data_IF_449457085271
#
_entry.id   IF_449457085271
#
_cell.length_a   1.000
_cell.length_b   1.000
_cell.length_c   1.000
_cell.angle_alpha   90.00
_cell.angle_beta   90.00
_cell.angle_gamma   90.00
#
_symmetry.space_group_name_H-M   'P 1'
#
loop_
_entity.id
_entity.type
_entity.pdbx_description
1 polymer ?
#
# COMPACT_ATOMS: atom_id res chain seq x y z
N UNK A 1 9.44 23.26 -8.41
CA UNK A 1 10.64 23.17 -8.45
C UNK A 1 10.46 24.87 -9.22
N UNK A 2 12.11 25.22 -9.54
CA UNK A 2 11.96 26.16 -10.83
C UNK A 2 12.32 25.19 -12.07
N UNK A 3 12.25 25.73 -12.97
CA UNK A 3 13.09 24.74 -14.42
C UNK A 3 14.53 25.47 -14.61
N UNK A 4 15.12 24.14 -14.29
CA UNK A 4 16.24 24.13 -14.09
C UNK A 4 17.07 23.78 -15.54
N UNK A 5 16.23 23.74 -16.54
CA UNK A 5 17.16 23.61 -17.87
C UNK A 5 17.70 24.94 -18.43
N UNK A 6 19.41 24.42 -18.77
CA UNK A 6 20.30 25.43 -19.49
C UNK A 6 19.79 26.33 -20.55
N UNK A 7 19.16 25.83 -21.52
CA UNK A 7 18.44 27.61 -22.19
C UNK A 7 17.33 28.25 -22.25
N UNK A 8 16.81 27.98 -20.53
CA UNK A 8 15.93 28.59 -20.09
C UNK A 8 14.27 28.20 -20.14
N UNK A 9 13.33 28.91 -19.87
CA UNK A 9 12.01 28.02 -19.26
C UNK A 9 11.49 27.55 -20.54
N UNK A 10 11.54 28.73 -21.50
CA UNK A 10 10.40 28.78 -22.90
C UNK A 10 11.63 27.54 -24.11
N UNK A 11 12.42 27.11 -23.62
CA UNK A 11 13.44 25.85 -24.50
C UNK A 11 12.82 24.97 -24.08
N UNK A 12 12.93 24.81 -22.50
CA UNK A 12 12.87 23.50 -21.99
C UNK A 12 11.56 23.00 -22.23
N UNK A 13 10.35 23.70 -21.52
CA UNK A 13 9.11 23.96 -22.06
C UNK A 13 8.35 22.98 -23.45
N UNK A 14 9.47 23.87 -24.34
CA UNK A 14 8.84 23.41 -26.34
C UNK A 14 9.78 22.17 -25.95
N UNK A 15 10.96 21.36 -25.39
CA UNK A 15 11.23 19.96 -25.72
C UNK A 15 10.31 19.39 -24.88
N UNK A 16 10.17 19.62 -23.69
CA UNK A 16 8.96 18.78 -22.92
C UNK A 16 7.93 18.54 -23.43
N UNK A 17 7.41 19.58 -24.38
CA UNK A 17 6.18 19.39 -25.69
C UNK A 17 6.35 18.80 -26.24
N UNK A 18 7.15 18.27 -27.25
CA UNK A 18 7.68 18.19 -28.42
C UNK A 18 8.06 16.41 -27.70
N UNK A 19 8.53 15.97 -26.54
CA UNK A 19 8.53 14.60 -26.08
C UNK A 19 7.19 13.70 -26.10
N UNK A 20 6.15 15.04 -25.26
CA UNK A 20 4.61 14.51 -25.05
C UNK A 20 4.00 14.44 -26.21
N UNK A 21 4.05 15.36 -27.36
CA UNK A 21 3.25 14.79 -28.62
C UNK A 21 4.01 13.72 -29.27
N UNK A 22 5.25 13.40 -29.35
CA UNK A 22 6.20 12.29 -29.84
C UNK A 22 5.60 11.43 -29.40
N UNK A 23 5.15 11.25 -27.83
CA UNK A 23 4.91 10.03 -27.05
C UNK A 23 3.55 9.80 -27.59
N UNK A 24 2.68 10.31 -28.03
CA UNK A 24 1.43 9.94 -28.80
C UNK A 24 1.61 9.49 -29.80
N UNK A 25 2.90 9.92 -30.69
CA UNK A 25 2.90 9.06 -32.17
C UNK A 25 3.42 8.06 -31.85
N UNK A 26 3.83 7.50 -30.75
CA UNK A 26 4.69 6.09 -30.63
C UNK A 26 2.90 5.00 -29.76
N UNK A 27 2.52 5.85 -29.09
CA UNK A 27 1.42 4.85 -28.83
C UNK A 27 0.18 4.67 -29.84
N UNK A 28 -0.23 6.07 -30.80
CA UNK A 28 -0.76 6.05 -31.86
C UNK A 28 -0.52 4.39 -32.97
N UNK A 29 0.97 4.45 -32.99
CA UNK A 29 1.54 2.96 -33.71
C UNK A 29 1.61 2.10 -32.97
N UNK A 30 1.72 1.85 -31.82
CA UNK A 30 1.11 0.26 -30.78
C UNK A 30 0.06 -0.02 -30.77
N UNK A 31 -1.26 0.95 -30.28
CA UNK A 31 -2.40 0.75 -30.07
C UNK A 31 -3.46 1.38 -30.63
N UNK A 32 -3.11 2.52 -31.81
CA UNK A 32 -3.85 2.82 -32.89
C UNK A 32 -5.37 3.73 -31.50
N UNK A 33 -4.76 4.00 -30.72
CA UNK A 33 -5.81 4.36 -29.15
C UNK A 33 -7.00 3.52 -29.19
N UNK A 34 -6.74 2.72 -29.36
CA UNK A 34 -7.81 1.49 -28.98
C UNK A 34 -8.31 1.39 -28.08
N UNK A 35 -9.10 0.32 -27.62
CA UNK A 35 -8.88 -0.41 -26.61
C UNK A 35 -9.21 0.42 -24.77
N UNK A 36 -9.27 -0.12 -23.83
CA UNK A 36 -9.21 0.57 -22.56
C UNK A 36 -7.82 1.47 -22.28
N UNK A 37 -6.91 1.29 -23.23
CA UNK A 37 -5.64 1.80 -22.80
C UNK A 37 -5.53 3.23 -23.83
N UNK A 38 -6.40 3.40 -24.79
CA UNK A 38 -6.41 4.01 -25.56
C UNK A 38 -7.59 5.02 -25.32
N UNK A 39 -7.83 5.27 -24.25
CA UNK A 39 -8.74 6.16 -23.28
C UNK A 39 -7.69 7.45 -23.51
N UNK A 40 -7.88 9.01 -23.12
CA UNK A 40 -7.70 9.55 -23.33
C UNK A 40 -6.63 10.11 -22.14
N UNK A 41 -6.90 9.75 -20.67
CA UNK A 41 -6.64 9.74 -19.63
C UNK A 41 -5.34 8.98 -19.03
N UNK A 42 -5.31 7.74 -19.69
CA UNK A 42 -4.14 7.21 -19.95
C UNK A 42 -3.10 7.54 -20.88
N UNK A 43 -3.09 7.69 -21.91
CA UNK A 43 -2.83 8.57 -23.38
C UNK A 43 -1.53 9.58 -22.48
N UNK A 44 -3.00 10.48 -22.46
CA UNK A 44 -1.88 11.55 -21.42
C UNK A 44 -0.74 11.54 -19.98
N UNK A 45 -1.32 11.14 -19.07
CA UNK A 45 -0.55 10.92 -18.35
C UNK A 45 0.73 9.99 -18.45
N UNK A 46 0.58 8.86 -19.74
CA UNK A 46 2.31 8.35 -19.84
C UNK A 46 2.49 9.45 -20.81
N UNK A 47 2.09 9.96 -21.64
CA UNK A 47 2.93 11.37 -22.51
C UNK A 47 2.98 12.61 -21.38
N UNK A 48 2.89 12.94 -20.05
CA UNK A 48 3.40 13.47 -19.14
C UNK A 48 4.65 13.18 -18.47
N UNK A 49 4.72 11.81 -18.47
CA UNK A 49 5.85 10.82 -18.07
C UNK A 49 6.76 10.78 -18.89
N UNK A 50 6.44 11.15 -19.87
CA UNK A 50 7.84 11.21 -20.86
C UNK A 50 8.75 12.49 -20.91
N UNK A 51 7.88 13.47 -20.53
CA UNK A 51 8.66 14.96 -20.17
C UNK A 51 9.67 14.89 -19.25
N UNK A 52 8.96 14.23 -17.95
CA UNK A 52 10.05 13.85 -17.27
C UNK A 52 11.20 13.05 -17.05
N UNK A 53 10.53 11.61 -17.76
CA UNK A 53 11.75 10.85 -17.80
C UNK A 53 13.16 11.30 -18.90
N UNK A 54 12.68 12.28 -19.72
CA UNK A 54 13.58 13.03 -21.39
C UNK A 54 14.27 13.95 -20.91
N UNK A 55 13.35 15.43 -20.15
CA UNK A 55 13.83 16.16 -19.57
C UNK A 55 13.37 16.54 -18.45
N UNK A 56 14.27 15.76 -17.01
CA UNK A 56 13.95 15.75 -15.64
C UNK A 56 14.35 17.25 -15.20
N UNK A 57 15.36 17.91 -16.15
CA UNK A 57 15.75 19.46 -15.45
C UNK A 57 14.52 20.36 -16.05
N UNK A 58 13.46 20.01 -16.54
CA UNK A 58 12.35 21.02 -16.85
C UNK A 58 11.67 21.16 -15.54
N UNK A 59 11.49 20.10 -15.34
CA UNK A 59 10.31 20.53 -13.77
C UNK A 59 8.86 20.25 -14.12
N UNK A 60 8.01 20.46 -15.40
CA UNK A 60 7.06 20.78 -15.76
C UNK A 60 5.47 20.32 -15.23
N UNK A 61 5.71 18.98 -14.69
CA UNK A 61 5.21 17.87 -14.33
C UNK A 61 4.55 18.64 -13.01
N UNK A 62 5.50 19.31 -12.69
CA UNK A 62 4.91 19.74 -10.85
C UNK A 62 3.52 20.45 -10.85
N UNK A 63 3.62 21.32 -12.07
CA UNK A 63 2.49 21.88 -12.65
C UNK A 63 1.12 21.26 -12.03
N UNK A 64 1.06 20.57 -12.70
CA UNK A 64 0.12 19.21 -12.68
C UNK A 64 -0.64 18.61 -10.98
N UNK A 65 0.39 18.66 -10.45
CA UNK A 65 0.14 18.36 -8.97
C UNK A 65 -0.70 19.69 -7.55
N UNK A 66 -0.76 20.31 -8.21
CA UNK A 66 -1.72 21.54 -7.34
C UNK A 66 -2.98 21.36 -6.92
N UNK A 67 -3.93 20.77 -7.96
CA UNK A 67 -5.17 20.53 -7.65
C UNK A 67 -5.57 19.50 -9.08
N UNK A 68 -6.42 18.71 -8.27
CA UNK A 68 -7.05 17.43 -8.55
C UNK A 68 -6.09 16.17 -9.44
N UNK A 69 -5.21 16.12 -8.47
CA UNK A 69 -4.22 15.23 -8.45
C UNK A 69 -4.67 14.36 -7.25
N UNK A 70 -4.11 13.06 -7.19
CA UNK A 70 -3.77 12.38 -6.04
C UNK A 70 -3.22 12.31 -4.94
N UNK A 71 -2.71 13.87 -5.05
CA UNK A 71 -2.17 14.74 -3.38
C UNK A 71 -3.74 14.96 -3.47
N UNK A 72 -4.02 15.71 -3.67
CA UNK A 72 -5.48 16.73 -3.54
C UNK A 72 -7.25 16.05 -3.40
N UNK A 73 -6.94 14.78 -4.39
CA UNK A 73 -8.10 13.96 -4.45
C UNK A 73 -8.05 12.81 -4.50
N UNK A 74 -7.63 12.24 -3.27
CA UNK A 74 -7.05 10.60 -3.56
C UNK A 74 -8.91 10.01 -3.76
N UNK A 75 -9.79 10.37 -3.77
CA UNK A 75 -11.07 9.78 -3.77
C UNK A 75 -11.67 9.66 -5.34
N UNK A 76 -10.53 10.52 -6.03
CA UNK A 76 -10.74 10.45 -7.60
C UNK A 76 -10.27 9.09 -8.11
N UNK A 77 -10.62 8.21 -8.92
CA UNK A 77 -10.16 7.16 -9.36
C UNK A 77 -9.10 7.10 -10.44
N UNK A 78 -7.57 6.65 -10.89
CA UNK A 78 -6.78 6.80 -11.39
C UNK A 78 -7.20 5.70 -12.85
N UNK A 79 -7.18 6.36 -13.94
CA UNK A 79 -6.18 7.49 -14.79
C UNK A 79 -6.98 8.81 -14.21
N UNK A 80 -6.28 10.11 -14.27
CA UNK A 80 -6.80 11.41 -13.98
C UNK A 80 -5.91 12.40 -15.20
N UNK A 81 -5.71 12.12 -16.84
CA UNK A 81 -4.40 12.65 -17.52
C UNK A 81 -3.36 13.22 -16.63
N UNK A 82 -2.80 14.36 -16.98
CA UNK A 82 -1.56 15.12 -16.23
C UNK A 82 -1.58 15.04 -14.55
N UNK A 83 -2.94 15.52 -13.90
CA UNK A 83 -2.83 15.35 -12.58
C UNK A 83 -2.48 14.18 -11.68
N UNK A 84 -2.58 12.77 -12.44
CA UNK A 84 -1.98 11.44 -12.22
C UNK A 84 -0.91 11.10 -12.01
N UNK A 85 0.53 11.94 -13.14
CA UNK A 85 1.59 11.41 -13.37
C UNK A 85 2.35 11.05 -12.07
N UNK A 86 2.19 11.31 -11.28
CA UNK A 86 3.17 10.80 -10.01
C UNK A 86 2.28 9.44 -9.47
N UNK A 87 1.67 9.01 -9.64
CA UNK A 87 1.16 7.50 -10.18
C UNK A 87 1.65 6.61 -10.70
N UNK A 88 1.73 6.95 -12.11
CA UNK A 88 3.01 6.56 -13.21
C UNK A 88 4.53 6.08 -12.81
N UNK A 89 4.87 7.47 -12.22
CA UNK A 89 6.26 7.65 -11.50
C UNK A 89 6.83 7.11 -10.38
N UNK A 90 5.56 6.60 -9.26
CA UNK A 90 5.80 5.74 -8.60
C UNK A 90 6.51 4.09 -9.03
N UNK A 91 5.62 3.81 -10.10
CA UNK A 91 6.50 2.15 -10.93
C UNK A 91 7.48 2.57 -11.80
N UNK A 92 7.53 3.80 -11.60
CA UNK A 92 9.28 4.28 -12.68
C UNK A 92 9.90 3.86 -11.47
N UNK A 93 10.05 4.37 -9.95
CA UNK A 93 10.95 4.24 -8.86
C UNK A 93 11.06 2.66 -8.64
N UNK A 94 10.19 1.98 -8.24
CA UNK A 94 9.86 0.64 -8.05
C UNK A 94 10.33 -0.16 -8.68
N UNK A 95 10.63 0.15 -9.93
CA UNK A 95 10.84 -1.11 -10.83
C UNK A 95 11.89 -0.68 -11.92
N UNK A 96 12.17 0.93 -12.17
CA UNK A 96 12.98 1.55 -13.50
C UNK A 96 11.80 1.36 -14.34
N UNK A 97 12.22 2.69 -15.41
CA UNK A 97 11.73 2.77 -16.63
C UNK A 97 11.53 1.67 -17.37
N UNK A 98 12.01 0.83 -17.95
CA UNK A 98 12.10 -0.54 -18.57
C UNK A 98 10.63 -1.32 -18.34
N UNK A 99 9.81 -0.96 -17.02
CA UNK A 99 8.80 -0.95 -16.58
C UNK A 99 7.53 -0.92 -17.73
N UNK A 100 7.19 0.41 -17.95
CA UNK A 100 6.57 1.13 -18.95
C UNK A 100 6.82 0.50 -20.36
N UNK A 101 8.09 0.67 -20.96
CA UNK A 101 8.74 -0.15 -22.21
C UNK A 101 7.92 -1.53 -22.11
N UNK A 102 8.01 -2.10 -20.80
CA UNK A 102 7.14 -3.84 -21.25
C UNK A 102 6.08 -3.58 -21.02
N UNK A 103 5.49 -2.68 -20.12
CA UNK A 103 3.96 -2.83 -20.30
C UNK A 103 3.26 -2.23 -21.62
N UNK A 104 3.85 -1.33 -22.29
CA UNK A 104 3.54 -0.41 -23.71
C UNK A 104 3.52 -1.95 -24.62
N UNK A 105 4.62 -2.89 -24.38
CA UNK A 105 4.94 -4.24 -25.35
C UNK A 105 3.95 -5.31 -25.60
N UNK A 106 2.89 -5.29 -24.22
CA UNK A 106 2.09 -5.97 -24.31
C UNK A 106 0.69 -5.78 -24.87
N UNK A 107 0.33 -4.15 -24.80
CA UNK A 107 -0.23 -3.69 -25.71
C UNK A 107 -0.32 -3.32 -26.78
N UNK A 108 0.73 -3.62 -27.58
CA UNK A 108 1.09 -3.41 -28.49
C UNK A 108 1.03 -5.30 -29.36
N UNK A 109 0.94 -5.79 -28.68
CA UNK A 109 1.16 -7.16 -28.97
C UNK A 109 -0.46 -7.54 -29.03
N UNK A 110 -1.33 -7.37 -27.79
CA UNK A 110 -2.92 -6.88 -27.48
C UNK A 110 -3.43 -5.46 -27.13
N UNK A 111 -3.73 -5.14 -28.97
CA UNK A 111 -4.78 -4.43 -27.94
C UNK A 111 -5.58 -3.81 -27.41
N UNK A 112 -6.93 -5.60 -27.17
CA UNK A 112 -7.70 -5.13 -26.29
C UNK A 112 -7.76 -5.29 -24.70
N UNK A 113 -6.45 -5.26 -24.65
CA UNK A 113 -5.81 -5.28 -23.20
C UNK A 113 -6.22 -3.67 -22.18
N UNK A 114 -6.66 -3.76 -20.91
CA UNK A 114 -6.43 -2.71 -20.01
C UNK A 114 -4.87 -1.78 -19.39
N UNK A 115 -4.74 -1.16 -19.13
CA UNK A 115 -3.39 -0.79 -18.79
C UNK A 115 -3.18 -1.27 -17.41
N UNK A 116 -4.10 -1.80 -16.91
CA UNK A 116 -3.82 -2.53 -15.89
C UNK A 116 -3.48 -4.02 -15.68
N UNK A 117 -4.20 -4.37 -17.07
CA UNK A 117 -4.10 -5.89 -17.56
C UNK A 117 -1.95 -5.99 -17.37
N UNK A 118 -2.29 -5.03 -18.67
CA UNK A 118 -0.33 -4.93 -19.19
C UNK A 118 0.12 -4.83 -17.71
N UNK A 119 0.14 -4.15 -16.66
CA UNK A 119 1.08 -4.11 -15.92
C UNK A 119 0.85 -5.18 -15.30
N UNK A 120 -0.39 -5.82 -14.49
CA UNK A 120 -0.33 -7.20 -14.11
C UNK A 120 0.77 -8.48 -14.67
N UNK A 121 0.40 -8.59 -16.19
CA UNK A 121 1.26 -9.11 -16.86
C UNK A 121 2.83 -9.26 -17.03
N UNK A 122 3.42 -8.00 -16.95
CA UNK A 122 4.58 -7.48 -16.58
C UNK A 122 4.84 -7.91 -14.73
N UNK A 123 4.34 -7.37 -14.15
CA UNK A 123 4.41 -7.89 -12.56
C UNK A 123 4.90 -9.03 -12.40
N UNK A 124 3.99 -10.13 -13.20
CA UNK A 124 4.03 -11.47 -13.03
C UNK A 124 5.07 -11.64 -13.75
N UNK A 125 5.73 -11.42 -14.33
CA UNK A 125 6.40 -11.80 -15.63
C UNK A 125 8.36 -11.78 -14.74
N UNK A 126 8.15 -10.74 -14.08
CA UNK A 126 9.14 -10.16 -13.70
C UNK A 126 9.92 -10.77 -11.84
N UNK A 127 8.60 -11.47 -11.64
CA UNK A 127 8.52 -12.59 -10.09
C UNK A 127 9.13 -13.78 -10.60
N UNK A 128 8.83 -14.44 -12.00
CA UNK A 128 8.86 -15.59 -12.30
C UNK A 128 10.72 -15.95 -13.27
N UNK A 129 11.16 -14.25 -13.06
CA UNK A 129 12.23 -14.39 -14.30
C UNK A 129 11.95 -15.30 -15.66
N UNK A 130 10.55 -15.31 -16.14
CA UNK A 130 10.48 -15.95 -17.12
C UNK A 130 10.58 -14.96 -18.26
N UNK A 131 12.03 -14.94 -19.57
CA UNK A 131 12.19 -14.53 -20.44
C UNK A 131 11.03 -14.74 -21.69
N UNK A 132 10.66 -16.04 -21.90
CA UNK A 132 9.44 -16.32 -22.62
C UNK A 132 8.25 -15.66 -22.88
N UNK A 133 8.04 -14.44 -23.51
CA UNK A 133 6.72 -13.89 -23.92
C UNK A 133 5.73 -15.00 -25.24
N UNK A 134 5.67 -15.90 -24.07
CA UNK A 134 4.48 -17.10 -25.08
C UNK A 134 4.03 -17.69 -23.74
N UNK A 135 3.28 -17.82 -22.61
CA UNK A 135 3.12 -18.37 -21.53
C UNK A 135 2.53 -17.99 -20.39
N UNK A 136 2.87 -16.62 -19.85
CA UNK A 136 1.98 -16.41 -18.82
C UNK A 136 0.84 -15.90 -19.26
N UNK A 137 -0.65 -17.38 -19.11
CA UNK A 137 -1.47 -17.43 -19.70
C UNK A 137 -2.12 -15.96 -20.04
N UNK A 138 -2.87 -15.66 -21.28
CA UNK A 138 -3.75 -14.51 -21.57
C UNK A 138 -5.13 -14.54 -20.28
N UNK A 139 -4.85 -15.08 -19.12
CA UNK A 139 -5.54 -14.79 -17.74
C UNK A 139 -4.25 -14.25 -17.14
N UNK A 140 -4.37 -13.11 -16.56
CA UNK A 140 -3.07 -12.23 -15.59
C UNK A 140 -3.25 -13.32 -14.36
N UNK A 141 -2.17 -13.43 -14.16
CA UNK A 141 -1.58 -14.80 -13.16
C UNK A 141 -2.28 -14.07 -11.90
N UNK A 142 -3.04 -14.72 -10.78
CA UNK A 142 -3.32 -14.03 -9.70
C UNK A 142 -2.48 -13.34 -8.99
N UNK A 143 -0.80 -13.69 -9.01
CA UNK A 143 -0.03 -13.00 -8.49
C UNK A 143 0.50 -11.62 -8.95
N UNK A 144 0.42 -11.71 -10.03
CA UNK A 144 0.92 -10.52 -10.75
C UNK A 144 -0.41 -8.97 -10.27
N UNK A 145 -1.63 -9.66 -10.47
CA UNK A 145 -3.23 -8.78 -9.95
C UNK A 145 -2.88 -8.30 -8.48
N UNK A 146 -2.17 -9.87 -7.30
CA UNK A 146 -2.17 -9.41 -6.46
C UNK A 146 -1.21 -8.60 -5.66
N UNK A 147 0.30 -8.41 -6.74
CA UNK A 147 1.41 -7.50 -6.57
C UNK A 147 0.79 -5.96 -6.86
N UNK A 148 0.18 -5.79 -8.36
CA UNK A 148 -0.38 -4.34 -8.73
C UNK A 148 -1.36 -3.91 -7.59
N UNK A 149 -2.35 -4.92 -6.66
CA UNK A 149 -3.15 -4.51 -5.78
C UNK A 149 -2.65 -4.11 -4.26
N UNK A 150 -1.19 -4.74 -4.26
CA UNK A 150 -0.13 -3.93 -2.79
C UNK A 150 0.15 -2.94 -3.99
N UNK A 151 0.91 -2.62 -4.62
CA UNK A 151 1.76 -0.89 -5.22
C UNK A 151 0.78 0.05 -5.20
N UNK A 152 -0.01 -0.65 -5.65
CA UNK A 152 -1.88 0.45 -5.65
C UNK A 152 -1.75 1.31 -4.02
N UNK A 153 -1.83 0.46 -3.79
CA UNK A 153 -1.95 0.68 -1.85
C UNK A 153 -0.89 1.67 -1.22
N UNK A 154 0.38 0.87 -1.58
CA UNK A 154 1.75 2.00 -1.13
C UNK A 154 1.87 3.08 -2.08
N UNK A 155 1.71 3.02 -3.42
CA UNK A 155 1.23 4.23 -4.27
C UNK A 155 0.45 5.41 -3.48
N UNK A 156 -0.74 5.38 -3.05
CA UNK A 156 -1.83 5.84 -2.19
C UNK A 156 -1.15 6.32 -0.74
N UNK A 157 -0.41 5.40 -0.15
CA UNK A 157 0.52 5.80 0.86
C UNK A 157 1.19 6.70 0.62
N UNK A 158 2.45 6.50 -0.19
CA UNK A 158 3.20 7.39 -0.51
C UNK A 158 2.90 8.98 -0.82
N UNK A 159 1.86 9.26 -1.73
CA UNK A 159 1.21 10.36 -2.13
C UNK A 159 0.44 10.76 -0.78
N UNK A 160 -0.26 10.28 0.12
CA UNK A 160 -0.78 10.56 1.63
C UNK A 160 0.40 11.17 2.61
N UNK A 161 1.60 10.24 2.39
CA UNK A 161 2.68 10.49 3.24
C UNK A 161 3.42 11.89 2.79
N UNK A 162 3.00 12.63 1.78
CA UNK A 162 3.79 13.67 1.24
C UNK A 162 3.28 14.69 2.25
N UNK A 163 4.58 15.81 2.56
CA UNK A 163 4.38 17.28 3.31
C UNK A 163 4.79 18.10 2.88
N UNK A 164 4.89 18.76 1.79
CA UNK A 164 4.96 19.93 0.81
C UNK A 164 6.65 20.44 1.45
N UNK A 165 7.45 19.35 1.15
CA UNK A 165 8.96 19.97 0.79
C UNK A 165 9.45 20.41 2.52
N UNK A 166 9.09 19.23 3.38
CA UNK A 166 9.68 18.90 4.89
C UNK A 166 9.68 20.15 6.13
N UNK A 167 8.17 21.45 5.52
CA UNK A 167 7.90 21.79 6.58
C UNK A 167 6.31 21.49 7.21
N UNK A 168 6.33 20.51 7.87
CA UNK A 168 5.05 19.93 8.53
C UNK A 168 5.08 20.42 10.02
N UNK A 169 4.11 21.17 10.75
CA UNK A 169 4.13 22.19 12.16
C UNK A 169 3.69 20.39 13.03
N UNK A 170 3.44 19.23 12.45
CA UNK A 170 3.49 18.27 13.15
C UNK A 170 4.94 17.46 13.35
N UNK A 171 5.61 17.60 12.05
CA UNK A 171 6.75 16.72 12.55
C UNK A 171 8.17 17.03 11.47
N UNK A 172 8.64 17.13 12.35
CA UNK A 172 10.18 17.42 11.72
C UNK A 172 11.59 15.89 11.75
N UNK A 173 11.77 16.15 10.53
CA UNK A 173 12.67 14.72 10.26
C UNK A 173 13.98 15.06 11.05
N UNK A 174 14.54 13.71 11.54
CA UNK A 174 15.61 13.88 12.16
C UNK A 174 16.91 13.95 11.45
N UNK A 175 16.66 13.75 9.84
CA UNK A 175 18.16 13.83 9.18
C UNK A 175 17.48 14.73 7.82
N UNK A 176 18.32 15.27 6.76
CA UNK A 176 17.97 15.72 5.90
C UNK A 176 17.35 14.46 4.32
N UNK A 177 17.29 13.77 5.00
CA UNK A 177 16.61 12.37 4.26
C UNK A 177 14.93 11.99 4.26
N UNK A 178 14.07 13.49 5.04
CA UNK A 178 13.16 13.43 5.34
C UNK A 178 12.07 13.05 4.87
N UNK A 179 12.00 12.48 3.62
CA UNK A 179 10.55 12.70 2.70
C UNK A 179 10.64 11.15 2.86
N UNK A 180 9.37 10.97 3.09
CA UNK A 180 8.82 9.10 2.94
C UNK A 180 8.30 9.24 1.01
N UNK A 181 8.40 7.78 0.72
CA UNK A 181 8.30 7.45 -0.66
C UNK A 181 9.15 8.02 -2.12
N UNK A 182 8.83 8.89 -2.80
CA UNK A 182 9.43 9.69 -3.28
C UNK A 182 10.29 9.96 -3.07
N UNK A 183 11.57 10.08 -4.12
CA UNK A 183 12.81 11.04 -4.24
C UNK A 183 12.54 12.67 -4.07
N UNK A 184 12.04 12.72 -5.15
CA UNK A 184 11.18 14.45 -5.59
C UNK A 184 10.21 14.55 -4.15
N UNK A 185 9.48 13.88 -3.39
CA UNK A 185 8.97 14.15 -2.35
C UNK A 185 8.82 15.34 -1.76
N UNK A 186 10.07 16.16 -1.41
CA UNK A 186 10.35 17.47 -1.21
C UNK A 186 9.51 18.78 -2.11
N UNK A 187 9.18 18.13 -3.23
CA UNK A 187 8.50 19.41 -4.59
C UNK A 187 6.75 18.62 -4.36
N UNK A 188 6.50 18.09 -4.03
CA UNK A 188 5.47 17.78 -3.93
C UNK A 188 4.74 18.12 -3.09
N UNK A 189 3.13 18.61 -3.37
CA UNK A 189 2.38 19.23 -2.55
C UNK A 189 2.05 18.12 -1.57
N UNK A 190 1.92 18.75 -0.17
CA UNK A 190 0.90 18.19 1.04
C UNK A 190 -0.48 17.29 0.63
N UNK A 191 -0.42 16.38 1.35
CA UNK A 191 -1.73 15.62 1.24
C UNK A 191 -3.07 16.14 1.79
N UNK A 192 -3.63 16.08 0.61
CA UNK A 192 -5.61 16.64 1.50
C UNK A 192 -5.80 15.37 1.78
N UNK A 193 -6.29 15.39 2.89
CA UNK A 193 -6.76 13.78 3.37
C UNK A 193 -8.11 14.47 3.75
N UNK A 194 -9.28 13.04 3.30
CA UNK A 194 -10.65 12.94 3.20
C UNK A 194 -11.44 13.51 5.17
N UNK A 195 -10.45 13.14 5.99
CA UNK A 195 -10.43 13.42 6.93
C UNK A 195 -9.19 13.66 7.90
N UNK A 196 -9.31 14.60 8.64
CA UNK A 196 -7.83 14.46 9.72
C UNK A 196 -8.86 15.22 11.33
N UNK A 197 -8.02 14.16 12.18
CA UNK A 197 -8.76 13.83 13.16
C UNK A 197 -7.64 14.55 14.72
N UNK A 198 -7.93 15.22 15.55
CA UNK A 198 -6.96 15.26 16.81
C UNK A 198 -7.87 15.41 17.47
N UNK A 199 -7.36 13.46 18.04
CA UNK A 199 -8.14 12.48 18.83
C UNK A 199 -7.64 13.05 20.80
N UNK A 200 -9.11 13.43 21.17
CA UNK A 200 -8.87 13.18 22.70
C UNK A 200 -9.10 12.28 23.75
N UNK A 201 -9.49 11.24 23.52
CA UNK A 201 -9.49 10.28 23.74
C UNK A 201 -10.04 8.57 22.95
N UNK A 202 -9.68 7.20 23.41
CA UNK A 202 -9.48 6.44 22.51
C UNK A 202 -11.44 5.72 22.83
N UNK A 203 -11.94 4.88 22.16
CA UNK A 203 -11.74 4.80 21.07
C UNK A 203 -12.06 5.72 20.21
N UNK A 204 -11.65 6.34 19.00
CA UNK A 204 -12.24 7.18 18.45
C UNK A 204 -12.66 6.98 16.41
N UNK A 205 -13.54 7.08 15.73
CA UNK A 205 -13.97 6.24 14.62
C UNK A 205 -14.89 7.18 13.71
N UNK A 206 -15.14 6.76 12.45
CA UNK A 206 -15.51 7.48 11.48
C UNK A 206 -16.08 6.87 10.20
N UNK A 207 -17.05 7.31 9.90
CA UNK A 207 -17.46 6.59 8.26
C UNK A 207 -17.28 7.18 6.99
N UNK A 208 -16.20 6.75 6.00
CA UNK A 208 -15.42 6.63 4.68
C UNK A 208 -16.83 6.67 3.57
N UNK A 209 -18.02 6.39 4.04
CA UNK A 209 -19.08 6.36 2.66
C UNK A 209 -18.71 4.87 1.79
N UNK A 210 -18.78 5.46 0.57
CA UNK A 210 -19.05 4.61 -0.92
C UNK A 210 -17.14 5.03 -1.38
N UNK A 211 -16.09 4.24 -2.02
CA UNK A 211 -14.63 4.07 -2.71
C UNK A 211 -15.48 3.64 -3.84
N UNK A 212 -14.99 4.47 -5.01
CA UNK A 212 -14.92 3.79 -5.73
C UNK A 212 -13.76 2.84 -6.47
N UNK A 213 -13.95 1.99 -7.56
CA UNK A 213 -12.69 0.60 -7.58
C UNK A 213 -11.69 1.97 -8.06
N UNK A 214 -10.05 2.02 -7.48
CA UNK A 214 -8.97 2.64 -7.90
C UNK A 214 -9.33 3.68 -7.20
N UNK A 215 -9.89 4.06 -6.58
CA UNK A 215 -9.72 5.60 -5.60
C UNK A 215 -9.38 5.04 -4.24
N UNK A 216 -8.88 6.02 -3.25
CA UNK A 216 -8.54 5.73 -2.07
C UNK A 216 -9.39 7.02 -0.98
N UNK A 217 -9.85 6.81 0.05
CA UNK A 217 -10.03 7.67 1.20
C UNK A 217 -8.71 7.81 2.02
N UNK A 218 -8.24 9.13 2.84
CA UNK A 218 -7.57 9.09 3.51
C UNK A 218 -7.69 9.86 4.96
N UNK A 219 -7.25 9.11 5.85
CA UNK A 219 -7.56 9.89 7.51
C UNK A 219 -5.89 10.19 7.76
N UNK A 220 -6.29 11.34 8.78
CA UNK A 220 -5.16 11.71 9.05
C UNK A 220 -5.09 11.41 10.69
N UNK A 221 -5.11 11.21 12.04
CA UNK A 221 -4.84 11.05 13.26
C UNK A 221 -4.04 11.60 14.06
N UNK A 222 -4.13 12.29 14.82
CA UNK A 222 -2.85 13.22 15.77
C UNK A 222 -3.21 12.30 16.94
N UNK A 223 -2.68 11.54 17.76
CA UNK A 223 -3.00 11.26 18.77
C UNK A 223 -3.20 12.88 20.40
N UNK A 224 -3.90 11.98 21.45
CA UNK A 224 -3.88 12.94 22.75
C UNK A 224 -2.30 12.98 23.19
N UNK A 225 -1.90 14.26 23.73
CA UNK A 225 -0.85 14.69 24.13
C UNK A 225 -0.76 13.93 25.23
N UNK A 226 -1.66 13.21 25.80
CA UNK A 226 -2.04 12.53 27.65
C UNK A 226 -1.67 10.73 26.63
N UNK A 227 -1.34 10.78 25.64
CA UNK A 227 -1.14 8.67 25.30
C UNK A 227 -0.56 8.28 25.66
N UNK A 228 -1.25 7.08 27.01
CA UNK A 228 -0.14 6.30 27.72
C UNK A 228 0.79 5.19 26.64
N UNK A 229 2.16 5.56 27.11
CA UNK A 229 3.41 4.33 26.33
C UNK A 229 3.20 3.08 26.36
N UNK A 230 2.14 2.79 27.34
CA UNK A 230 1.99 1.06 27.02
C UNK A 230 0.30 1.33 26.26
N UNK A 231 0.25 2.00 25.76
CA UNK A 231 -1.04 1.95 24.61
C UNK A 231 -0.30 2.00 23.35
N UNK A 232 -0.86 0.78 22.46
CA UNK A 232 -0.66 0.89 21.15
C UNK A 232 -1.98 0.98 20.27
N UNK A 233 -1.35 1.24 19.01
CA UNK A 233 -2.18 1.80 17.79
C UNK A 233 -2.88 0.36 17.53
N UNK A 234 -4.60 0.11 17.48
CA UNK A 234 -5.27 -0.70 17.19
C UNK A 234 -6.43 0.57 15.79
N UNK A 235 -6.56 -0.62 14.75
CA UNK A 235 -6.93 0.26 13.40
C UNK A 235 -8.03 -1.48 13.30
N UNK A 236 -9.41 -0.98 13.39
CA UNK A 236 -10.36 -1.95 12.46
C UNK A 236 -11.05 -1.04 11.43
N UNK A 237 -11.27 -2.01 10.44
CA UNK A 237 -12.04 -1.69 8.95
C UNK A 237 -13.38 -2.43 9.14
N UNK A 238 -14.42 -2.08 8.92
CA UNK A 238 -15.69 -2.74 8.56
C UNK A 238 -16.66 -2.37 6.89
N UNK A 239 -16.69 -3.30 6.22
CA UNK A 239 -17.80 -3.30 5.42
C UNK A 239 -18.76 -4.06 5.21
N UNK A 240 -19.77 -3.26 4.56
CA UNK A 240 -21.04 -3.57 4.46
C UNK A 240 -21.11 -4.83 3.33
N UNK A 241 -19.89 -4.74 2.50
CA UNK A 241 -19.57 -6.03 1.38
C UNK A 241 -18.75 -6.69 1.60
N UNK A 242 -18.65 -8.08 2.02
CA UNK A 242 -16.93 -8.32 1.98
C UNK A 242 -16.35 -8.63 0.45
N UNK A 243 -17.27 -8.95 -0.52
CA UNK A 243 -17.15 -9.12 -1.91
C UNK A 243 -15.97 -8.22 -2.94
N UNK A 244 -15.59 -7.46 -1.85
CA UNK A 244 -14.90 -6.67 -3.09
C UNK A 244 -13.45 -6.72 -2.02
N UNK A 245 -12.01 -6.00 -2.94
CA UNK A 245 -10.90 -6.29 -2.50
C UNK A 245 -10.40 -4.84 -1.73
N UNK A 246 -9.96 -4.57 -1.22
CA UNK A 246 -9.41 -3.10 -0.05
C UNK A 246 -8.00 -3.52 0.04
N UNK A 247 -7.25 -2.29 -0.20
CA UNK A 247 -5.61 -2.22 0.26
C UNK A 247 -5.60 -1.10 1.46
N UNK A 248 -5.24 -1.40 2.65
CA UNK A 248 -5.00 -0.69 4.00
C UNK A 248 -3.40 -0.62 4.25
N UNK A 249 -3.38 1.41 4.19
CA UNK A 249 -2.04 1.25 4.62
C UNK A 249 -2.13 2.04 5.37
N UNK A 250 -0.81 1.98 6.45
CA UNK A 250 -0.72 2.75 7.80
C UNK A 250 0.63 3.08 7.50
N UNK A 251 0.81 4.68 7.68
CA UNK A 251 2.19 5.33 7.69
C UNK A 251 1.91 6.05 9.34
N UNK A 252 3.08 5.59 9.98
CA UNK A 252 3.03 6.40 11.03
C UNK A 252 4.11 7.13 11.31
N UNK A 253 4.29 8.48 12.05
CA UNK A 253 5.52 9.44 11.94
C UNK A 253 5.53 9.53 13.23
N UNK A 254 6.58 9.61 13.90
CA UNK A 254 7.14 8.79 15.47
C UNK A 254 7.67 10.69 15.61
N UNK A 255 7.81 11.12 16.89
CA UNK A 255 8.02 12.14 17.60
C UNK A 255 9.82 12.52 17.64
N UNK A 256 10.18 11.18 17.76
CA UNK A 256 11.83 11.53 17.26
C UNK A 256 12.45 11.52 15.52
N UNK A 257 11.47 11.53 15.00
CA UNK A 257 11.65 11.95 13.03
C UNK A 257 11.65 10.44 12.60
N UNK A 258 11.07 9.27 13.13
CA UNK A 258 11.43 8.28 12.67
C UNK A 258 9.80 7.91 11.57
N UNK A 259 9.43 7.21 10.76
CA UNK A 259 8.51 7.50 9.89
C UNK A 259 8.71 5.16 9.84
N UNK A 260 6.68 4.49 10.12
CA UNK A 260 6.64 3.26 9.86
C UNK A 260 5.63 2.73 8.99
N UNK A 261 5.87 1.90 8.05
CA UNK A 261 4.80 1.40 7.21
C UNK A 261 3.76 0.40 7.67
N UNK A 262 2.79 0.00 7.68
CA UNK A 262 2.14 -1.40 7.47
C UNK A 262 1.21 -1.13 6.32
N UNK A 263 1.03 -2.51 5.65
CA UNK A 263 0.38 -2.88 4.72
C UNK A 263 -1.21 -3.92 5.16
N UNK A 264 -2.39 -4.10 4.51
CA UNK A 264 -2.83 -5.11 4.78
C UNK A 264 -3.62 -4.95 3.67
N UNK A 265 -3.55 -6.29 2.33
CA UNK A 265 -4.12 -6.71 1.27
C UNK A 265 -5.60 -7.11 2.28
N UNK A 266 -6.85 -7.13 2.16
CA UNK A 266 -8.29 -7.31 2.60
C UNK A 266 -9.03 -7.86 1.47
N UNK A 267 -9.37 -9.09 1.29
CA UNK A 267 -10.39 -9.51 0.19
C UNK A 267 -11.39 -10.72 1.13
N UNK A 268 -12.65 -10.71 0.23
CA UNK A 268 -13.80 -11.37 1.19
C UNK A 268 -13.59 -11.43 2.70
N UNK A 269 -13.44 -10.19 2.89
CA UNK A 269 -13.97 -9.88 4.47
C UNK A 269 -14.86 -8.81 5.04
N UNK A 270 -15.36 -8.91 6.10
CA UNK A 270 -16.55 -7.78 6.16
C UNK A 270 -15.84 -7.10 7.27
N UNK A 271 -14.85 -7.21 7.70
CA UNK A 271 -13.45 -6.71 8.87
C UNK A 271 -13.09 -7.29 8.93
N UNK A 272 -11.46 -6.19 8.80
CA UNK A 272 -9.95 -6.53 9.24
C UNK A 272 -9.45 -5.71 10.90
N UNK A 273 -8.56 -6.41 11.32
CA UNK A 273 -7.82 -5.83 12.64
C UNK A 273 -6.23 -5.38 12.42
N UNK A 274 -5.83 -4.49 12.46
CA UNK A 274 -4.68 -4.22 12.41
C UNK A 274 -4.13 -3.47 13.71
N UNK A 275 -3.26 -4.10 14.04
CA UNK A 275 -2.34 -3.57 15.27
C UNK A 275 -0.66 -3.71 15.08
N UNK A 276 -0.15 -2.68 14.47
CA UNK A 276 0.83 -2.18 14.03
C UNK A 276 1.56 -2.20 15.06
N UNK A 277 1.58 -3.01 16.40
CA UNK A 277 2.30 -2.56 17.90
C UNK A 277 3.41 -1.26 18.20
N UNK A 278 3.14 -0.38 16.71
CA UNK A 278 3.48 0.96 17.42
C UNK A 278 2.38 2.07 18.93
N UNK A 279 3.13 2.46 19.39
CA UNK A 279 2.56 3.69 21.04
C UNK A 279 1.91 4.56 20.53
N UNK A 280 0.99 4.75 20.80
CA UNK A 280 0.40 6.11 20.86
C UNK A 280 1.01 7.11 21.31
N UNK A 281 1.85 7.03 22.30
CA UNK A 281 2.82 8.37 22.80
C UNK A 281 3.37 8.68 22.36
N UNK A 282 4.27 7.53 21.54
CA UNK A 282 5.06 7.97 20.27
C UNK A 282 4.97 8.88 19.08
N UNK A 283 4.15 8.08 18.67
CA UNK A 283 3.50 9.46 17.73
C UNK A 283 3.16 10.87 17.79
N UNK A 284 3.66 10.98 16.56
CA UNK A 284 3.25 12.87 15.88
C UNK A 284 1.58 12.59 15.41
N UNK A 285 1.70 11.34 14.23
CA UNK A 285 0.16 11.05 13.71
C UNK A 285 0.59 9.75 13.12
N UNK A 286 -0.76 9.12 12.73
CA UNK A 286 -1.06 8.35 11.85
C UNK A 286 -1.73 8.92 10.92
N UNK A 287 -0.99 8.85 9.67
CA UNK A 287 -1.72 8.49 8.21
C UNK A 287 -2.52 6.96 8.12
N UNK A 288 -3.98 6.87 7.55
CA UNK A 288 -4.56 5.20 6.79
C UNK A 288 -5.11 6.09 5.27
N UNK A 289 -4.66 5.00 5.19
CA UNK A 289 -5.23 5.57 3.69
C UNK A 289 -5.95 3.96 3.31
N UNK A 290 -7.28 3.91 2.93
CA UNK A 290 -7.82 2.92 2.65
C UNK A 290 -8.59 2.85 1.10
N UNK A 291 -7.52 1.59 0.36
CA UNK A 291 -7.80 1.39 -0.94
C UNK A 291 -8.94 0.82 -2.12
N UNK A 292 -9.31 0.90 -2.55
CA UNK A 292 -10.17 0.08 -3.45
C UNK A 292 -9.97 -0.65 -4.75
N UNK A 293 -8.82 -1.77 -4.43
CA UNK A 293 -8.07 -2.44 -5.15
C UNK A 293 -8.87 -3.40 -5.88
N UNK A 294 -10.07 -3.57 -6.01
CA UNK A 294 -11.07 -4.02 -6.49
C UNK A 294 -11.41 -4.08 -8.12
N UNK A 295 -10.63 -4.99 -8.53
CA UNK A 295 -10.09 -4.98 -10.18
C UNK A 295 -9.78 -6.63 -10.22
N UNK A 296 -10.20 -7.27 -11.24
CA UNK A 296 -9.94 -8.18 -11.55
C UNK A 296 -9.65 -8.32 -13.55
N UNK A 297 -9.05 -8.87 -13.95
CA UNK A 297 -9.09 -8.46 -15.48
C UNK A 297 -8.04 -9.65 -16.41
N UNK A 298 -8.41 -10.26 -17.61
CA UNK A 298 -9.63 -10.02 -19.15
C UNK A 298 -10.08 -11.00 -19.79
N UNK A 299 -10.70 -11.71 -19.56
CA UNK A 299 -11.60 -12.64 -20.58
C UNK A 299 -12.58 -12.73 -20.15
N UNK A 300 -13.02 -12.03 -19.14
CA UNK A 300 -14.52 -11.91 -18.56
C UNK A 300 -14.53 -11.26 -17.44
N UNK A 301 -15.63 -9.99 -18.08
CA UNK A 301 -16.30 -8.73 -17.55
C UNK A 301 -15.92 -8.79 -16.14
N UNK A 302 -14.95 -7.84 -15.55
CA UNK A 302 -15.28 -7.23 -14.77
C UNK A 302 -15.72 -6.61 -14.04
N UNK A 303 -16.85 -6.10 -13.54
CA UNK A 303 -17.94 -5.05 -12.85
C UNK A 303 -16.74 -4.25 -12.06
N UNK A 304 -16.21 -2.97 -12.19
CA UNK A 304 -15.70 -2.10 -11.03
C UNK A 304 -16.90 -2.88 -10.21
N UNK A 305 -16.12 -2.53 -8.99
CA UNK A 305 -16.93 -2.64 -7.67
C UNK A 305 -16.67 -1.69 -6.78
N UNK A 306 -17.64 -0.89 -6.65
CA UNK A 306 -17.78 0.63 -5.21
C UNK A 306 -17.79 -0.23 -4.65
N UNK A 307 -16.66 0.15 -3.56
CA UNK A 307 -16.76 -0.69 -2.05
C UNK A 307 -18.03 0.40 -1.29
N UNK A 308 -18.33 -0.03 -0.19
CA UNK A 308 -19.67 0.44 0.48
C UNK A 308 -20.06 0.27 1.67
N UNK A 309 -19.96 1.71 2.63
CA UNK A 309 -20.74 1.52 3.92
C UNK A 309 -19.27 1.13 5.04
N UNK A 310 -18.02 1.46 4.37
CA UNK A 310 -16.82 1.58 4.62
C UNK A 310 -16.61 2.25 6.26
N UNK A 311 -16.36 1.66 7.02
CA UNK A 311 -16.14 2.15 8.81
C UNK A 311 -14.93 1.84 9.22
N UNK A 312 -14.18 2.60 9.90
CA UNK A 312 -13.26 2.58 10.72
C UNK A 312 -13.17 2.95 12.11
N UNK A 313 -12.21 2.12 12.94
CA UNK A 313 -12.21 2.30 14.44
C UNK A 313 -10.89 2.94 14.48
N UNK A 314 -10.54 3.62 15.69
CA UNK A 314 -8.78 3.57 15.52
C UNK A 314 -9.02 3.30 17.19
N UNK A 315 -8.42 2.30 17.96
CA UNK A 315 -8.60 2.19 19.55
C UNK A 315 -6.78 2.21 20.34
N UNK A 316 -6.82 2.59 21.58
CA UNK A 316 -5.99 1.98 22.55
C UNK A 316 -5.99 0.43 22.50
N UNK A 317 -4.81 -0.25 22.76
CA UNK A 317 -4.33 -1.93 22.84
C UNK A 317 -3.42 -1.50 24.24
N UNK A 318 -3.65 -2.48 24.59
CA UNK A 318 -1.86 -2.57 25.61
C UNK A 318 -1.06 -3.57 25.14
N UNK A 319 -0.07 -2.59 25.00
CA UNK A 319 1.28 -3.82 24.15
C UNK A 319 2.14 -4.35 25.62
N UNK A 320 1.76 -5.63 25.59
CA UNK A 320 3.02 -6.23 26.53
C UNK A 320 4.55 -6.06 26.42
N UNK A 321 4.94 -5.61 27.61
CA UNK A 321 6.36 -5.47 27.54
C UNK A 321 7.63 -6.29 26.87
N UNK A 322 6.84 -7.73 26.39
CA UNK A 322 7.45 -8.26 26.43
C UNK A 322 6.46 -9.68 25.63
N UNK A 323 5.93 -10.34 24.43
CA UNK A 323 4.85 -10.82 24.40
C UNK A 323 3.98 -11.07 23.01
N UNK A 324 2.96 -11.85 23.04
CA UNK A 324 2.32 -12.02 21.81
C UNK A 324 1.29 -11.86 21.99
N UNK A 325 0.76 -10.74 20.89
CA UNK A 325 -0.79 -10.00 20.46
C UNK A 325 -1.46 -10.96 19.73
N UNK A 326 -2.65 -10.84 19.46
CA UNK A 326 -3.62 -11.24 18.85
C UNK A 326 -3.38 -11.98 17.83
N UNK A 327 -3.47 -13.64 17.45
CA UNK A 327 -3.19 -13.32 15.98
C UNK A 327 -4.63 -13.24 15.06
N UNK A 328 -4.35 -13.26 14.26
CA UNK A 328 -5.05 -12.53 12.88
C UNK A 328 -5.26 -13.27 11.62
N UNK A 329 -5.99 -13.34 10.68
CA UNK A 329 -7.29 -13.46 11.05
C UNK A 329 -7.36 -14.54 11.82
N UNK A 330 -8.82 -14.74 12.74
CA UNK A 330 -8.84 -15.50 13.80
C UNK A 330 -10.53 -15.90 14.13
N UNK A 331 -10.84 -16.90 13.69
CA UNK A 331 -10.43 -18.02 13.32
C UNK A 331 -9.84 -17.78 11.64
N UNK A 332 -9.23 -18.51 10.90
CA UNK A 332 -8.18 -18.49 10.07
C UNK A 332 -8.35 -19.59 9.20
N UNK A 333 -8.07 -19.68 7.78
CA UNK A 333 -8.26 -20.95 7.44
C UNK A 333 -7.38 -21.51 6.56
N UNK A 334 -6.41 -21.05 5.80
CA UNK A 334 -5.27 -21.00 5.39
C UNK A 334 -3.55 -20.53 5.98
N UNK A 335 -3.99 -19.19 6.27
CA UNK A 335 -2.71 -18.40 6.84
C UNK A 335 -3.17 -17.97 8.19
N UNK A 336 -2.35 -17.71 8.99
CA UNK A 336 -2.73 -16.55 10.27
C UNK A 336 -0.94 -15.84 10.75
N UNK A 337 -1.57 -14.54 10.80
CA UNK A 337 -0.52 -13.55 10.72
C UNK A 337 -0.01 -14.19 12.92
N UNK A 338 0.80 -14.17 13.63
CA UNK A 338 1.22 -14.04 14.87
C UNK A 338 2.22 -12.76 15.15
N UNK A 339 1.22 -11.76 15.77
CA UNK A 339 1.96 -10.86 16.14
C UNK A 339 2.61 -11.22 17.52
N UNK A 340 3.86 -10.03 17.58
CA UNK A 340 4.36 -9.71 18.71
C UNK A 340 4.93 -9.14 19.25
N UNK A 341 5.21 -8.45 20.10
CA UNK A 341 6.22 -6.99 20.78
C UNK A 341 7.35 -7.60 21.61
N UNK A 342 8.24 -6.51 21.45
CA UNK A 342 9.77 -6.84 21.96
C UNK A 342 9.67 -5.08 22.65
N UNK A 343 10.23 -5.10 24.29
CA UNK A 343 10.85 -3.60 23.72
C UNK A 343 12.22 -3.92 24.07
N UNK A 344 13.39 -4.65 23.87
CA UNK A 344 14.78 -4.97 22.83
C UNK A 344 14.94 -5.50 22.20
N UNK A 345 16.07 -5.44 21.55
CA UNK A 345 16.28 -7.21 20.71
C UNK A 345 16.56 -8.15 21.61
N UNK A 346 15.58 -9.07 21.02
CA UNK A 346 15.81 -10.38 21.69
C UNK A 346 15.86 -11.17 21.23
N UNK A 347 16.31 -12.71 21.73
CA UNK A 347 15.95 -14.38 21.09
C UNK A 347 15.00 -14.93 21.34
N UNK A 348 13.92 -14.89 20.23
CA UNK A 348 13.20 -15.83 21.04
C UNK A 348 12.51 -17.21 19.76
N UNK A 349 11.74 -17.87 20.58
CA UNK A 349 11.85 -19.19 19.67
C UNK A 349 9.78 -19.25 20.08
N UNK A 350 9.23 -19.53 18.82
CA UNK A 350 8.24 -19.57 18.60
C UNK A 350 7.52 -20.40 18.29
N UNK A 351 6.34 -21.40 18.90
CA UNK A 351 6.27 -22.65 18.71
C UNK A 351 4.91 -23.36 18.97
N UNK A 352 3.69 -24.00 18.27
CA UNK A 352 2.47 -24.24 18.33
C UNK A 352 2.21 -25.43 18.75
N UNK A 353 1.35 -25.33 19.70
CA UNK A 353 0.79 -26.70 20.10
C UNK A 353 -0.65 -27.19 20.26
N UNK A 354 -1.40 -28.26 19.78
CA UNK A 354 -2.50 -28.93 20.25
C UNK A 354 -2.94 -28.95 21.29
N UNK A 355 -4.65 -29.09 21.39
CA UNK A 355 -5.18 -28.74 22.67
C UNK A 355 -4.89 -29.44 23.74
N UNK A 356 -3.69 -30.67 23.49
CA UNK A 356 -3.63 -31.92 24.03
C UNK A 356 -1.95 -31.85 24.76
N UNK A 357 -1.55 -30.47 24.28
CA UNK A 357 -0.23 -30.07 24.50
C UNK A 357 0.88 -30.62 23.49
N UNK A 358 0.38 -31.28 22.81
CA UNK A 358 1.88 -31.80 21.61
C UNK A 358 2.20 -30.64 20.76
N UNK A 359 3.20 -30.63 20.37
CA UNK A 359 4.30 -29.66 19.63
C UNK A 359 3.55 -30.07 18.10
N UNK A 360 2.95 -28.94 17.75
CA UNK A 360 2.69 -29.26 15.92
C UNK A 360 3.71 -28.45 15.04
N UNK A 361 3.94 -27.61 15.18
CA UNK A 361 5.13 -26.88 14.65
C UNK A 361 6.03 -26.14 15.30
N UNK A 362 7.36 -25.75 15.12
CA UNK A 362 8.09 -24.68 15.11
C UNK A 362 8.31 -23.81 14.45
N UNK A 363 7.84 -22.85 14.71
CA UNK A 363 8.11 -21.67 13.56
C UNK A 363 9.32 -20.83 13.79
N UNK A 364 9.80 -20.76 14.80
CA UNK A 364 11.52 -20.22 15.13
C UNK A 364 11.79 -20.67 15.86
N UNK A 365 13.04 -20.61 16.00
CA UNK A 365 13.68 -21.07 17.22
C UNK A 365 15.15 -20.38 17.71
N UNK A 366 15.24 -19.77 18.45
CA UNK A 366 16.16 -18.85 19.03
C UNK A 366 16.61 -17.66 18.17
N UNK A 367 15.78 -17.32 17.32
CA UNK A 367 15.76 -16.27 16.08
C UNK A 367 16.21 -14.50 17.00
N UNK A 368 17.20 -14.09 16.57
CA UNK A 368 16.62 -12.76 17.29
C UNK A 368 16.26 -12.17 16.15
N UNK A 369 15.13 -11.01 16.30
CA UNK A 369 14.29 -9.67 16.52
C UNK A 369 14.92 -8.63 17.11
N UNK A 370 14.73 -7.34 15.76
CA UNK A 370 14.95 -6.34 16.65
C UNK A 370 13.88 -6.22 17.70
N UNK A 371 14.00 -4.76 18.68
CA UNK A 371 13.09 -4.43 19.41
C UNK A 371 11.58 -4.04 18.50
N UNK A 372 10.40 -3.75 19.23
CA UNK A 372 8.88 -3.04 18.87
C UNK A 372 8.46 -4.55 18.25
N UNK A 373 7.16 -4.11 17.48
CA UNK A 373 6.58 -5.12 16.99
C UNK A 373 7.09 -5.94 16.06
N UNK A 374 6.76 -7.12 15.83
CA UNK A 374 6.85 -8.34 14.69
C UNK A 374 5.74 -9.22 14.19
N UNK A 375 5.99 -9.47 13.20
CA UNK A 375 4.79 -10.76 12.81
C UNK A 375 5.98 -11.75 12.03
N UNK A 376 5.10 -13.01 12.41
CA UNK A 376 5.34 -14.06 11.74
C UNK A 376 4.12 -15.27 11.17
N UNK A 377 4.26 -14.89 9.74
CA UNK A 377 3.31 -16.39 9.02
C UNK A 377 3.36 -17.50 9.10
N UNK A 378 2.07 -18.09 9.78
CA UNK A 378 1.57 -19.24 9.84
C UNK A 378 1.05 -20.34 8.73
N UNK A 379 1.47 -20.87 7.66
CA UNK A 379 0.62 -21.76 7.16
C UNK A 379 0.49 -23.20 7.73
N UNK A 380 -0.53 -23.71 7.91
CA UNK A 380 -0.12 -24.92 8.55
C UNK A 380 -0.74 -26.12 7.76
N UNK A 381 0.01 -27.47 7.65
CA UNK A 381 -0.45 -28.59 6.75
C UNK A 381 -0.79 -29.65 6.99
N UNK A 382 -1.88 -30.17 6.68
CA UNK A 382 -2.35 -31.43 7.72
C UNK A 382 -2.78 -31.24 8.90
N UNK A 383 -3.23 -30.20 9.28
CA UNK A 383 -3.77 -29.98 10.83
C UNK A 383 -5.33 -30.16 10.65
N UNK A 384 -5.85 -30.56 11.04
CA UNK A 384 -7.77 -30.67 11.52
C UNK A 384 -7.81 -29.00 12.32
N UNK A 385 -9.25 -28.96 11.87
CA UNK A 385 -9.96 -27.41 12.29
C UNK A 385 -10.02 -27.91 13.54
N UNK A 386 -9.54 -26.43 14.47
CA UNK A 386 -9.09 -26.66 16.52
C UNK A 386 -8.72 -25.29 16.94
N UNK A 387 -9.02 -25.65 18.24
CA UNK A 387 -8.32 -24.45 18.52
C UNK A 387 -6.52 -24.66 18.67
N UNK A 388 -6.04 -23.96 18.88
CA UNK A 388 -4.09 -24.52 18.80
C UNK A 388 -3.65 -23.12 19.78
N UNK A 389 -2.08 -23.48 20.95
CA UNK A 389 -1.23 -22.71 21.49
C UNK A 389 -0.46 -22.25 20.87
N UNK A 390 -0.45 -21.10 20.51
CA UNK A 390 0.99 -20.22 19.91
C UNK A 390 1.59 -20.34 21.75
N UNK A 391 2.98 -20.49 21.62
CA UNK A 391 3.88 -19.87 22.50
C UNK A 391 5.29 -19.44 22.48
N UNK A 392 5.07 -17.95 22.71
CA UNK A 392 6.58 -17.01 22.18
C UNK A 392 7.07 -17.66 23.92
N UNK A 393 8.42 -17.70 23.39
CA UNK A 393 9.36 -17.82 24.56
C UNK A 393 10.60 -17.11 24.45
N UNK A 394 11.82 -15.99 25.42
CA UNK A 394 12.40 -15.87 25.14
C UNK A 394 13.21 -15.41 26.25
N UNK A 395 14.13 -14.42 26.97
CA UNK A 395 14.86 -14.56 28.40
C UNK A 395 13.91 -13.93 29.26
N UNK A 396 13.79 -14.70 30.32
CA UNK A 396 13.47 -14.33 31.58
C UNK A 396 11.62 -13.69 30.81
N UNK A 397 11.20 -14.20 29.73
CA UNK A 397 9.25 -14.19 29.21
C UNK A 397 9.09 -15.32 28.45
N UNK A 398 7.52 -15.38 28.78
CA UNK A 398 7.08 -16.52 28.28
C UNK A 398 5.49 -16.05 28.10
N UNK A 399 5.08 -16.34 26.99
CA UNK A 399 3.14 -15.96 26.64
C UNK A 399 2.94 -17.26 25.75
N UNK A 400 1.49 -16.97 26.18
CA UNK A 400 0.76 -17.69 25.10
C UNK A 400 -0.29 -17.60 24.26
N UNK A 401 -0.65 -17.70 23.20
CA UNK A 401 -2.10 -17.70 23.03
C UNK A 401 -2.88 -18.18 22.19
N UNK A 402 -4.68 -18.83 22.06
CA UNK A 402 -5.25 -19.42 21.35
C UNK A 402 -4.89 -18.69 19.81
N UNK A 403 -5.42 -19.72 19.09
CA UNK A 403 -5.75 -19.82 17.70
C UNK A 403 -6.86 -20.32 16.96
N UNK A 404 -7.63 -20.15 16.54
CA UNK A 404 -8.55 -20.71 16.02
C UNK A 404 -8.68 -21.57 14.12
N UNK A 405 -7.99 -22.57 14.25
CA UNK A 405 -8.21 -22.80 12.43
C UNK A 405 -9.36 -23.76 12.12
N UNK A 406 -10.17 -23.29 10.93
CA UNK A 406 -11.13 -23.51 10.45
C UNK A 406 -11.00 -24.20 9.10
N UNK A 407 -11.18 -25.38 8.67
CA UNK A 407 -10.66 -25.44 7.33
C UNK A 407 -11.95 -25.82 6.97
N UNK A 408 -13.16 -25.19 5.53
CA UNK A 408 -13.70 -25.67 5.12
C UNK A 408 -14.14 -26.96 4.24
N UNK A 409 -14.97 -27.70 4.99
CA UNK A 409 -15.10 -29.08 4.14
C UNK A 409 -15.31 -28.95 2.99
N UNK A 410 -14.41 -29.79 2.16
CA UNK A 410 -14.49 -29.98 0.55
C UNK A 410 -15.65 -30.49 0.57
#
# INVERSE_FOLDING_TARGET
PQNDWPGGFVEGALLATIAHEFKHAIQYADNRWSGGVGDQDWLEMDAAMMEETVYDDVNDYYNYLASNSIFSSPAQATPVAYSHVTWMLYFAEQYGESFWVEVWTEVAQNRNLTMLDAMAMVLQRRKTDSSTASQVAQNAAQQGVSKLQQDHTQNHLWHAGSLAGALDPLWTPSSSEGSYGFEESAFYPKATFTSSISTQTFPEGGFLGSISSWAANTVQLTPPPTADPTQGVLVRLSTQNGSASMGVGLLARFKDGRQKELFRKVSNEVSTTLVPGWSWADLSDLTMVVVNTTFTSPTGVSSAKTLTGIEWLVDAVYLPERGLLLPYPNPFAQQVSIPFYLNAPSEVSITVFDVTGRRVAELRKNQSYSDGFQSIEWKPEGLASGVYFVRLTGEGFRDVKPVTLQRNRQ
#
